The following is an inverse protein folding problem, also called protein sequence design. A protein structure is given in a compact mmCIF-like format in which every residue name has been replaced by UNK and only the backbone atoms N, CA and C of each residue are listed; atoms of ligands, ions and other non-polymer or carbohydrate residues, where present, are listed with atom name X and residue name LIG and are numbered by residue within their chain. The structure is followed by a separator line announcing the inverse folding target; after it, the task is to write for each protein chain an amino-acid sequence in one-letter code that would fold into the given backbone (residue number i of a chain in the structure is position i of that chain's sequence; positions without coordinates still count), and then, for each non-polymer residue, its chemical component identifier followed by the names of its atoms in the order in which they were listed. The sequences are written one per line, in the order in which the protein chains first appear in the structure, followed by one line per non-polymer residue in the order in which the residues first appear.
data_IF_639664354254
#
_entry.id   IF_639664354254
#
_cell.length_a   1.000
_cell.length_b   1.000
_cell.length_c   1.000
_cell.angle_alpha   90.00
_cell.angle_beta   90.00
_cell.angle_gamma   90.00
#
_symmetry.space_group_name_H-M   'P 1'
#
loop_
_entity.id
_entity.type
_entity.pdbx_description
1 polymer ?
#
# COMPACT_ATOMS: atom_id res chain seq x y z
N UNK A 1 15.90 13.83 3.76
CA UNK A 1 14.73 14.19 4.94
C UNK A 1 14.19 13.57 4.48
N UNK A 2 13.44 12.46 5.33
CA UNK A 2 12.87 11.64 5.55
C UNK A 2 10.99 12.08 5.54
N UNK A 3 10.58 12.81 5.15
CA UNK A 3 9.22 13.64 5.35
C UNK A 3 7.98 12.84 5.27
N UNK A 4 7.58 11.47 4.19
CA UNK A 4 6.39 11.09 3.91
C UNK A 4 6.60 10.19 4.61
N UNK A 5 7.45 9.13 4.42
CA UNK A 5 8.11 7.94 5.57
C UNK A 5 7.42 8.10 6.74
N UNK A 6 7.87 8.85 7.57
CA UNK A 6 7.85 10.02 8.95
C UNK A 6 5.71 9.70 9.62
N UNK A 7 5.25 10.56 8.44
CA UNK A 7 4.00 10.87 8.59
C UNK A 7 2.94 9.22 7.82
N UNK A 8 3.70 8.38 6.71
CA UNK A 8 3.25 7.06 6.93
C UNK A 8 3.65 6.15 7.94
N UNK A 9 4.39 6.26 8.71
CA UNK A 9 4.63 5.61 10.15
C UNK A 9 3.77 6.11 11.13
N UNK A 10 2.93 7.13 11.07
CA UNK A 10 2.66 7.88 12.07
C UNK A 10 0.47 7.20 12.06
N UNK A 11 0.52 7.28 10.65
CA UNK A 11 -0.90 7.09 9.66
C UNK A 11 -0.67 5.29 10.24
N UNK A 12 0.21 4.91 10.07
CA UNK A 12 -0.19 3.39 10.16
C UNK A 12 -0.35 3.32 11.39
N UNK A 13 0.57 3.38 12.37
CA UNK A 13 0.48 3.44 13.94
C UNK A 13 -1.24 3.61 14.48
N UNK A 14 -1.29 4.82 13.61
CA UNK A 14 -3.27 5.19 13.98
C UNK A 14 -4.12 4.13 13.21
N UNK A 15 -3.65 3.58 12.11
CA UNK A 15 -4.61 2.33 11.34
C UNK A 15 -4.31 1.07 12.24
N UNK A 16 -3.15 0.57 12.89
CA UNK A 16 -3.11 -0.66 13.87
C UNK A 16 -4.30 -0.10 14.70
N UNK A 17 -4.25 0.50 15.52
CA UNK A 17 -5.62 1.24 16.87
C UNK A 17 -6.72 0.69 15.76
N UNK A 18 -7.13 1.22 14.54
CA UNK A 18 -8.82 0.94 13.91
C UNK A 18 -8.68 -0.79 13.77
N UNK A 19 -7.73 -1.22 13.63
CA UNK A 19 -7.54 -3.10 13.22
C UNK A 19 -7.74 -3.53 14.55
N UNK A 20 -7.04 -3.39 15.36
CA UNK A 20 -7.09 -4.27 16.43
C UNK A 20 -7.92 -3.79 18.07
N UNK A 21 -8.26 -2.44 17.42
CA UNK A 21 -9.46 -2.50 18.51
C UNK A 21 -11.03 -3.03 18.60
N UNK A 22 -11.19 -3.73 19.54
CA UNK A 22 -12.56 -4.58 19.83
C UNK A 22 -13.67 -3.51 19.86
N UNK A 23 -14.22 -3.57 18.66
CA UNK A 23 -15.54 -3.01 18.42
C UNK A 23 -16.75 -3.88 19.17
N UNK A 24 -17.74 -3.41 20.14
CA UNK A 24 -18.73 -3.88 20.44
C UNK A 24 -20.17 -4.26 19.13
N UNK A 25 -19.62 -3.33 18.15
CA UNK A 25 -20.74 -3.30 16.85
C UNK A 25 -19.83 -4.26 16.21
N UNK A 26 -20.57 -5.40 15.18
CA UNK A 26 -20.41 -5.91 14.61
C UNK A 26 -20.04 -5.29 12.65
N UNK A 27 -19.06 -5.85 12.04
CA UNK A 27 -19.21 -6.30 10.72
C UNK A 27 -18.77 -4.59 10.06
N UNK A 28 -18.65 -3.41 10.40
CA UNK A 28 -17.75 -2.81 9.35
C UNK A 28 -16.89 -2.68 8.87
N UNK A 29 -17.02 -3.75 7.26
CA UNK A 29 -15.91 -4.15 6.33
C UNK A 29 -14.84 -3.51 6.72
N UNK A 30 -13.86 -4.46 6.67
CA UNK A 30 -12.31 -4.29 6.91
C UNK A 30 -12.13 -2.91 6.00
N UNK A 31 -12.45 -2.77 3.96
CA UNK A 31 -11.96 -1.57 3.63
C UNK A 31 -12.28 -0.22 4.66
N UNK A 32 -12.60 0.52 5.36
CA UNK A 32 -12.74 1.37 6.08
C UNK A 32 -11.71 2.12 7.12
N UNK A 33 -10.63 0.56 7.04
CA UNK A 33 -9.53 0.85 8.31
C UNK A 33 -8.64 1.12 7.75
N UNK A 34 -8.24 1.27 6.72
CA UNK A 34 -7.43 1.82 5.43
C UNK A 34 -7.75 3.30 4.99
N UNK A 35 -8.60 3.68 4.98
CA UNK A 35 -9.13 4.77 4.23
C UNK A 35 -8.18 6.42 4.98
N UNK A 36 -8.04 6.26 5.99
CA UNK A 36 -6.68 7.21 6.58
C UNK A 36 -5.63 7.56 5.97
N UNK A 37 -5.03 6.10 5.56
CA UNK A 37 -3.43 5.80 4.81
C UNK A 37 -4.02 6.41 3.41
N UNK A 38 -5.06 5.95 2.70
CA UNK A 38 -5.24 6.57 1.23
C UNK A 38 -5.50 8.04 1.20
N UNK A 39 -5.90 8.52 2.38
CA UNK A 39 -5.99 10.19 2.43
C UNK A 39 -4.48 10.68 2.85
N UNK A 40 -3.61 10.17 4.05
CA UNK A 40 -2.26 10.66 4.08
C UNK A 40 -1.44 10.49 2.80
N UNK A 41 -2.00 9.69 1.98
CA UNK A 41 -1.37 9.26 0.97
C UNK A 41 -1.41 10.49 -0.20
N UNK A 42 -2.70 10.94 -0.20
CA UNK A 42 -3.38 12.01 -1.22
C UNK A 42 -2.35 13.13 -0.55
N UNK A 43 -2.21 13.50 0.69
CA UNK A 43 -1.47 14.52 1.23
C UNK A 43 -0.42 14.58 0.81
N UNK A 44 0.28 13.30 0.47
CA UNK A 44 1.66 13.48 0.35
C UNK A 44 2.04 13.89 -1.39
N UNK A 45 1.15 13.30 -1.95
CA UNK A 45 1.25 13.53 -3.70
C UNK A 45 0.62 15.15 -3.73
N UNK A 46 -0.23 15.33 -3.01
CA UNK A 46 -0.49 16.75 -2.99
C UNK A 46 0.84 17.75 -2.65
N UNK A 47 1.13 17.70 -1.41
CA UNK A 47 2.45 18.33 -1.37
C UNK A 47 3.74 18.34 -2.21
N UNK A 48 4.11 17.48 -2.64
CA UNK A 48 4.77 17.00 -3.85
C UNK A 48 4.43 17.26 -5.10
N UNK A 49 3.41 17.11 -5.75
CA UNK A 49 2.81 17.82 -6.79
C UNK A 49 2.07 19.19 -6.71
N UNK A 50 1.92 19.96 -5.45
CA UNK A 50 1.76 21.25 -5.83
C UNK A 50 1.69 21.86 -6.81
N UNK A 51 0.85 21.59 -7.46
CA UNK A 51 -0.13 21.98 -8.32
C UNK A 51 -1.17 21.91 -8.35
N UNK A 52 -1.87 23.00 -8.99
CA UNK A 52 -3.23 23.29 -9.12
C UNK A 52 -4.02 22.51 -10.45
N UNK A 53 -3.35 22.01 -11.16
CA UNK A 53 -3.68 21.62 -12.14
C UNK A 53 -4.23 20.07 -11.66
N UNK A 54 -4.15 19.50 -11.18
CA UNK A 54 -4.30 17.85 -10.60
C UNK A 54 -5.35 18.10 -9.81
N UNK A 55 -6.74 17.06 -9.71
CA UNK A 55 -7.58 17.06 -8.82
C UNK A 55 -7.42 15.82 -8.21
N UNK A 56 -7.29 15.27 -7.22
CA UNK A 56 -6.54 14.00 -6.17
C UNK A 56 -7.69 13.93 -5.35
N UNK A 57 -8.54 12.57 -5.65
CA UNK A 57 -9.90 11.74 -4.84
C UNK A 57 -9.33 11.23 -4.58
N UNK A 58 -10.12 10.42 -3.11
CA UNK A 58 -10.23 9.35 -2.49
C UNK A 58 -11.36 9.07 -1.80
N UNK A 59 -11.47 7.49 -1.11
CA UNK A 59 -13.09 7.77 -0.45
C UNK A 59 -13.44 8.63 0.19
N UNK A 60 -12.04 9.10 1.25
CA UNK A 60 -12.54 10.00 2.51
C UNK A 60 -12.63 11.81 2.13
N UNK A 61 -12.41 12.03 0.41
CA UNK A 61 -12.85 13.19 -0.08
C UNK A 61 -13.79 13.00 -0.89
N UNK A 62 -14.11 11.87 -0.90
CA UNK A 62 -15.28 12.00 -2.08
C UNK A 62 -16.69 11.28 -1.45
N UNK A 63 -16.82 10.57 -0.23
CA UNK A 63 -17.40 9.37 0.12
C UNK A 63 -17.54 8.26 -0.70
N UNK A 64 -17.24 7.96 -1.81
CA UNK A 64 -17.17 6.64 -2.50
C UNK A 64 -15.21 6.97 -3.24
N UNK A 65 -15.01 5.30 -3.84
CA UNK A 65 -13.78 5.28 -4.19
C UNK A 65 -14.71 5.75 -6.03
N UNK A 66 -13.69 6.35 -6.63
CA UNK A 66 -13.98 6.88 -7.83
C UNK A 66 -13.48 5.12 -8.46
N UNK A 67 -14.40 5.34 -9.74
CA UNK A 67 -13.63 5.10 -10.81
C UNK A 67 -13.22 5.33 -11.74
N UNK A 68 -11.51 4.44 -12.03
CA UNK A 68 -10.93 4.92 -13.25
C UNK A 68 -11.94 3.79 -14.65
N UNK A 69 -11.82 4.62 -16.06
CA UNK A 69 -12.34 3.84 -16.80
C UNK A 69 -10.73 2.84 -18.05
N UNK A 70 -11.18 1.85 -16.97
CA UNK A 70 -9.91 0.95 -17.76
C UNK A 70 -10.32 0.41 -18.64
N UNK A 71 -8.95 -0.42 -19.63
CA UNK A 71 -9.58 -0.47 -21.17
C UNK A 71 -10.64 -2.34 -20.91
N UNK A 72 -10.83 -3.14 -20.37
CA UNK A 72 -11.38 -3.84 -20.45
C UNK A 72 -12.26 -3.74 -19.31
N UNK A 73 -12.55 -3.05 -18.34
CA UNK A 73 -13.71 -2.57 -17.74
C UNK A 73 -13.25 -1.53 -16.61
N UNK A 74 -13.96 -0.86 -15.80
CA UNK A 74 -14.11 0.46 -14.51
C UNK A 74 -13.91 -0.38 -13.46
N UNK A 75 -12.65 0.11 -12.88
CA UNK A 75 -12.12 -0.38 -12.01
C UNK A 75 -11.91 0.95 -11.00
N UNK A 76 -12.54 0.14 -9.83
CA UNK A 76 -12.58 1.45 -8.39
C UNK A 76 -11.36 1.24 -7.62
N UNK A 77 -10.23 2.52 -7.44
CA UNK A 77 -9.13 2.93 -7.28
C UNK A 77 -8.95 3.43 -5.60
N UNK A 78 -8.02 3.15 -4.77
CA UNK A 78 -7.71 3.81 -3.53
C UNK A 78 -7.42 5.13 -3.75
N UNK A 79 -6.49 6.07 -4.72
CA UNK A 79 -6.63 6.97 -5.11
C UNK A 79 -6.61 7.31 -6.59
N UNK A 80 -7.33 8.12 -7.14
CA UNK A 80 -7.78 8.61 -8.72
C UNK A 80 -6.80 10.01 -8.61
N UNK A 81 -6.18 10.52 -9.57
CA UNK A 81 -5.69 11.39 -10.11
C UNK A 81 -6.12 11.66 -11.35
N UNK A 82 -6.70 12.89 -11.56
CA UNK A 82 -7.20 13.54 -12.73
C UNK A 82 -6.83 15.41 -13.15
N UNK A 83 -6.73 15.41 -14.54
CA UNK A 83 -6.86 16.56 -14.74
C UNK A 83 -7.66 17.70 -14.79
N UNK A 84 -7.26 18.66 -14.31
CA UNK A 84 -8.56 19.52 -13.55
C UNK A 84 -9.62 20.28 -14.49
N UNK A 85 -8.55 20.28 -16.49
CA UNK A 85 -8.96 20.92 -16.97
C UNK A 85 -9.82 20.10 -18.23
N UNK A 86 -9.30 19.00 -18.36
CA UNK A 86 -9.45 17.87 -19.25
C UNK A 86 -10.47 16.99 -18.95
N UNK A 87 -10.89 16.45 -17.58
CA UNK A 87 -11.19 15.92 -16.55
C UNK A 87 -10.97 14.49 -16.90
N UNK A 88 -10.21 14.11 -17.46
CA UNK A 88 -9.27 12.83 -18.15
C UNK A 88 -8.26 12.18 -16.92
N UNK A 89 -8.74 10.80 -15.93
CA UNK A 89 -7.93 10.39 -15.58
C UNK A 89 -6.64 10.23 -15.82
N UNK A 90 -5.46 10.60 -15.53
CA UNK A 90 -4.06 10.71 -15.15
C UNK A 90 -3.29 9.39 -14.81
N UNK A 91 -3.95 8.92 -13.74
CA UNK A 91 -3.19 8.03 -12.20
C UNK A 91 -3.83 7.49 -11.77
N UNK A 92 -4.15 6.44 -10.97
CA UNK A 92 -4.45 5.18 -9.83
C UNK A 92 -3.37 4.86 -8.77
N UNK A 93 -3.69 4.97 -8.07
CA UNK A 93 -2.78 4.18 -6.71
C UNK A 93 -3.57 2.94 -5.97
N UNK A 94 -3.03 2.10 -5.86
CA UNK A 94 -3.52 0.57 -5.35
C UNK A 94 -2.63 0.72 -3.95
N UNK A 95 -3.20 0.62 -2.57
CA UNK A 95 -2.50 0.69 -1.78
C UNK A 95 -2.69 -0.60 -0.81
N UNK A 96 -2.03 -1.96 -0.16
CA UNK A 96 -2.33 -3.05 -0.10
C UNK A 96 -1.30 -3.10 1.48
N UNK A 97 -2.15 -2.93 2.81
CA UNK A 97 -1.55 -3.37 3.79
C UNK A 97 -1.51 -5.16 4.46
N UNK A 98 -0.44 -5.53 4.35
CA UNK A 98 -0.67 -6.82 4.68
C UNK A 98 -0.27 -7.29 6.17
N UNK A 99 -0.57 -7.60 6.99
CA UNK A 99 -0.91 -7.89 8.19
C UNK A 99 -0.44 -9.50 8.80
N UNK A 100 -0.77 -10.43 8.05
CA UNK A 100 -0.68 -12.44 8.16
C UNK A 100 -0.73 -12.49 6.53
N UNK A 101 -0.40 -13.81 6.61
CA UNK A 101 -0.47 -14.85 5.54
C UNK A 101 0.25 -14.43 4.51
N UNK A 102 0.65 -13.58 4.58
CA UNK A 102 1.70 -12.73 3.11
C UNK A 102 2.37 -13.60 2.37
N UNK A 103 3.02 -15.02 2.63
CA UNK A 103 2.91 -15.76 2.02
C UNK A 103 2.59 -16.89 1.18
N UNK A 104 1.27 -17.05 1.44
CA UNK A 104 0.18 -18.03 1.26
C UNK A 104 -0.79 -17.27 0.05
N UNK A 105 -0.26 -15.83 0.18
CA UNK A 105 -0.81 -15.08 -0.78
C UNK A 105 -0.35 -14.33 -1.84
N UNK A 106 1.27 -14.50 -1.95
CA UNK A 106 1.76 -13.89 -2.73
C UNK A 106 1.28 -14.28 -4.04
N UNK A 107 1.52 -15.31 -5.03
CA UNK A 107 1.24 -15.59 -5.67
C UNK A 107 -0.49 -14.54 -6.55
N UNK A 108 -1.16 -15.05 -5.38
CA UNK A 108 -2.54 -14.20 -5.71
C UNK A 108 -2.66 -12.38 -6.33
N UNK A 109 -1.28 -11.92 -4.82
CA UNK A 109 -1.36 -10.65 -5.23
C UNK A 109 -0.88 -10.34 -6.38
N UNK A 110 0.37 -10.94 -6.91
CA UNK A 110 1.51 -10.53 -8.29
C UNK A 110 0.16 -10.91 -8.95
N UNK A 111 -0.75 -11.47 -9.31
CA UNK A 111 -1.60 -11.97 -9.88
C UNK A 111 -2.60 -10.54 -10.04
N UNK A 112 -3.51 -10.19 -9.21
CA UNK A 112 -3.79 -9.18 -9.44
C UNK A 112 -3.71 -8.07 -9.92
N UNK A 113 -2.43 -7.95 -9.17
CA UNK A 113 -1.35 -6.52 -9.43
C UNK A 113 -1.34 -6.49 -11.32
N UNK A 114 -0.68 -7.98 -11.85
CA UNK A 114 -0.85 -7.76 -13.19
C UNK A 114 -2.25 -7.46 -14.16
N UNK A 115 -2.80 -7.96 -13.43
CA UNK A 115 -4.45 -8.27 -14.25
C UNK A 115 -4.46 -6.53 -14.25
N UNK A 116 -4.30 -6.01 -13.05
CA UNK A 116 -5.12 -4.54 -12.56
C UNK A 116 -4.29 -3.36 -13.34
N UNK A 117 -2.84 -3.84 -13.66
CA UNK A 117 -1.78 -2.60 -14.22
C UNK A 117 -2.00 -3.30 -15.33
N UNK A 118 -2.66 -4.24 -16.08
CA UNK A 118 -2.65 -4.24 -17.30
C UNK A 118 -3.98 -3.65 -17.87
N UNK A 119 -4.77 -3.74 -17.06
CA UNK A 119 -6.50 -3.25 -17.19
C UNK A 119 -6.47 -1.29 -17.21
N UNK A 120 -5.68 -0.93 -16.46
CA UNK A 120 -5.30 0.50 -16.51
C UNK A 120 -4.42 1.54 -16.96
N UNK A 121 -3.43 0.37 -17.26
CA UNK A 121 -2.33 1.02 -18.43
C UNK A 121 -2.65 0.80 -20.02
N UNK A 122 -3.23 0.19 -19.98
CA UNK A 122 -3.97 0.30 -21.49
C UNK A 122 -4.94 0.95 -22.24
N UNK A 123 -5.05 1.67 -21.21
CA UNK A 123 -6.75 2.67 -21.37
C UNK A 123 -5.50 3.95 -21.18
N UNK A 124 -4.06 3.82 -21.53
CA UNK A 124 -3.33 4.94 -21.07
C UNK A 124 -3.11 5.82 -19.62
N UNK A 125 -3.71 5.30 -18.79
CA UNK A 125 -3.72 5.84 -17.32
C UNK A 125 -2.49 5.15 -16.59
N UNK A 126 -1.54 5.62 -15.69
CA UNK A 126 -0.66 5.40 -15.33
C UNK A 126 -1.15 4.72 -13.58
N UNK A 127 -0.16 3.98 -13.56
CA UNK A 127 -1.21 3.10 -11.91
C UNK A 127 0.37 2.79 -11.19
N UNK A 128 -0.02 3.06 -10.09
CA UNK A 128 0.83 2.57 -8.85
C UNK A 128 0.97 1.73 -7.91
N UNK A 129 1.91 1.25 -7.28
CA UNK A 129 1.36 0.11 -5.82
C UNK A 129 2.07 0.63 -4.84
N UNK A 130 1.31 0.33 -4.11
CA UNK A 130 2.11 0.76 -2.20
C UNK A 130 1.51 -0.56 -1.64
N UNK A 131 2.45 -1.18 -0.98
CA UNK A 131 2.39 -2.66 -0.19
C UNK A 131 3.01 -2.29 1.31
N UNK A 132 2.66 -2.00 2.07
CA UNK A 132 2.34 -2.19 3.50
C UNK A 132 2.69 -3.43 4.45
N UNK A 133 3.87 -4.03 4.70
CA UNK A 133 4.19 -5.67 5.17
C UNK A 133 4.84 -5.72 6.77
N UNK A 134 4.20 -6.46 7.21
CA UNK A 134 4.76 -6.68 8.94
C UNK A 134 5.79 -7.68 8.29
N UNK A 135 7.03 -6.77 8.97
CA UNK A 135 8.14 -8.23 9.05
C UNK A 135 8.33 -9.12 9.19
N UNK A 136 7.34 -9.40 10.18
CA UNK A 136 6.68 -10.66 10.86
C UNK A 136 5.67 -11.05 10.84
N UNK A 137 4.94 -12.36 9.70
CA UNK A 137 3.39 -12.05 10.06
C UNK A 137 3.02 -13.59 10.35
N UNK A 138 1.69 -13.37 11.12
CA UNK A 138 1.12 -14.80 11.51
C UNK A 138 0.64 -15.45 10.22
N UNK A 139 0.94 -16.95 10.36
CA UNK A 139 0.45 -17.99 9.66
C UNK A 139 -0.83 -18.51 10.42
N UNK A 140 -2.12 -18.48 9.48
CA UNK A 140 -3.36 -18.95 10.58
C UNK A 140 -3.71 -20.23 9.83
N UNK A 141 -4.29 -20.86 10.67
CA UNK A 141 -5.12 -21.87 10.28
C UNK A 141 -6.39 -21.83 10.07
N UNK A 142 -7.48 -22.75 9.22
CA UNK A 142 -8.61 -22.16 9.13
C UNK A 142 -9.41 -21.58 11.03
N UNK A 143 -9.26 -22.48 11.74
CA UNK A 143 -9.57 -22.19 13.12
C UNK A 143 -9.31 -20.96 13.70
N UNK A 144 -8.26 -19.87 13.21
CA UNK A 144 -7.57 -19.10 13.24
C UNK A 144 -6.59 -19.01 14.84
N UNK A 145 -5.97 -20.37 14.58
CA UNK A 145 -5.00 -20.58 15.54
C UNK A 145 -3.51 -20.31 14.63
N UNK A 146 -2.77 -19.88 15.22
CA UNK A 146 -1.54 -19.10 14.64
C UNK A 146 -0.70 -20.70 14.41
N UNK A 147 -0.45 -21.08 13.74
CA UNK A 147 -0.01 -22.29 12.69
C UNK A 147 1.71 -22.04 12.46
N UNK A 148 2.11 -21.17 12.27
CA UNK A 148 3.46 -20.17 12.29
C UNK A 148 3.75 -19.00 12.23
N UNK A 149 4.65 -18.43 12.51
CA UNK A 149 5.17 -17.30 11.96
C UNK A 149 6.17 -16.91 10.64
N UNK A 150 5.79 -16.17 9.90
CA UNK A 150 6.77 -15.83 8.58
C UNK A 150 7.22 -14.36 8.60
N UNK A 151 8.67 -14.59 8.51
CA UNK A 151 9.72 -13.37 8.52
C UNK A 151 9.93 -13.01 6.86
N UNK A 152 9.67 -12.34 7.10
CA UNK A 152 10.08 -11.60 5.37
C UNK A 152 11.60 -11.15 5.36
N UNK A 153 11.94 -12.28 3.82
CA UNK A 153 13.39 -12.09 3.13
C UNK A 153 13.57 -11.35 2.15
N UNK A 154 14.59 -11.05 2.29
CA UNK A 154 15.12 -10.55 0.69
C UNK A 154 14.54 -11.76 -0.31
N UNK A 155 14.44 -12.84 -0.75
CA UNK A 155 13.94 -13.63 -0.87
C UNK A 155 12.68 -13.39 -1.76
N UNK A 156 11.58 -12.74 -0.99
CA UNK A 156 10.46 -12.86 -0.86
C UNK A 156 10.26 -11.64 -2.19
N UNK A 157 11.24 -10.69 -2.55
CA UNK A 157 11.11 -9.68 -3.53
C UNK A 157 11.55 -10.31 -4.81
N UNK A 158 11.95 -11.53 -5.13
CA UNK A 158 12.99 -11.96 -6.33
C UNK A 158 12.23 -12.01 -7.27
N UNK A 159 10.40 -12.35 -7.03
CA UNK A 159 9.67 -12.30 -8.56
C UNK A 159 9.81 -10.74 -9.04
N UNK A 160 9.28 -10.00 -7.88
CA UNK A 160 9.11 -8.47 -8.12
C UNK A 160 10.46 -7.93 -8.98
N UNK A 161 12.10 -8.17 -8.57
CA UNK A 161 12.75 -7.93 -8.95
C UNK A 161 13.19 -8.02 -10.31
N UNK A 162 13.06 -9.55 -9.95
CA UNK A 162 12.84 -10.27 -12.02
C UNK A 162 11.79 -9.06 -13.06
N UNK A 163 10.71 -9.28 -12.37
CA UNK A 163 9.77 -8.76 -13.02
C UNK A 163 10.07 -6.82 -13.96
N UNK A 164 10.29 -6.12 -12.72
CA UNK A 164 11.19 -4.98 -12.74
C UNK A 164 13.02 -4.99 -13.47
N UNK A 165 13.38 -5.73 -13.75
CA UNK A 165 14.53 -6.05 -14.47
C UNK A 165 14.86 -6.02 -15.82
N UNK A 166 13.68 -6.68 -16.09
CA UNK A 166 13.62 -7.45 -17.50
C UNK A 166 13.13 -6.02 -18.67
N UNK A 167 13.37 -5.18 -18.65
CA UNK A 167 13.54 -3.74 -19.48
C UNK A 167 12.01 -3.70 -19.99
N UNK A 168 12.04 -2.18 -18.86
CA UNK A 168 9.98 -2.08 -18.24
C UNK A 168 9.06 -0.89 -18.81
N UNK A 169 10.13 -0.07 -19.61
CA UNK A 169 9.54 1.30 -20.13
C UNK A 169 7.82 1.17 -20.85
N UNK A 170 7.63 -0.17 -21.53
CA UNK A 170 6.80 -0.39 -22.49
C UNK A 170 5.94 -1.32 -22.00
N UNK A 171 6.46 -2.18 -20.91
CA UNK A 171 5.17 -3.23 -21.05
C UNK A 171 4.18 -3.06 -19.87
N UNK A 172 2.86 -2.76 -20.44
CA UNK A 172 1.94 -2.29 -20.09
C UNK A 172 0.70 -3.10 -18.97
N UNK A 173 1.43 -4.44 -18.93
CA UNK A 173 0.89 -5.69 -18.05
C UNK A 173 1.17 -5.47 -16.47
N UNK A 174 1.98 -4.50 -15.96
CA UNK A 174 2.78 -4.32 -15.05
C UNK A 174 2.64 -2.77 -14.75
N UNK A 175 2.37 -1.98 -12.77
CA UNK A 175 2.26 -0.87 -12.58
C UNK A 175 3.57 -0.19 -12.96
N UNK A 176 3.64 1.11 -12.80
CA UNK A 176 4.42 2.14 -13.81
C UNK A 176 4.94 2.16 -12.24
N UNK A 177 5.42 1.80 -10.84
CA UNK A 177 5.96 2.01 -9.76
C UNK A 177 5.34 1.36 -8.75
N UNK A 178 6.21 0.17 -8.30
CA UNK A 178 5.76 -0.50 -6.93
C UNK A 178 6.79 -0.18 -5.75
N UNK A 179 6.20 0.34 -4.39
CA UNK A 179 6.87 0.37 -3.22
C UNK A 179 6.34 -0.80 -2.73
N UNK A 180 7.40 -1.50 -1.42
CA UNK A 180 7.24 -1.98 -0.69
C UNK A 180 7.83 -1.52 0.81
N UNK A 181 6.49 -1.83 1.90
CA UNK A 181 7.91 -0.72 3.29
C UNK A 181 7.43 -1.57 4.21
N UNK A 182 8.41 -2.08 4.82
CA UNK A 182 8.80 -3.67 6.20
C UNK A 182 8.50 -2.47 6.98
N UNK A 183 7.46 -3.48 7.38
CA UNK A 183 6.93 -2.41 8.87
C UNK A 183 7.80 -3.62 9.81
N UNK A 184 8.29 -3.06 10.58
CA UNK A 184 9.17 -3.86 12.22
C UNK A 184 8.09 -3.13 13.53
N UNK A 185 7.61 -3.74 14.23
CA UNK A 185 6.64 -3.24 15.43
C UNK A 185 7.34 -4.18 16.62
N UNK A 186 7.14 -3.35 17.85
CA UNK A 186 7.50 -3.59 19.24
C UNK A 186 6.63 -5.28 19.71
N UNK A 187 6.10 -5.57 18.87
CA UNK A 187 4.54 -6.88 19.35
C UNK A 187 5.73 -8.60 19.27
N UNK A 188 5.80 -8.97 20.49
CA UNK A 188 6.50 -10.44 20.39
C UNK A 188 5.34 -11.58 19.88
N UNK A 189 5.05 -12.27 18.70
CA UNK A 189 4.51 -12.81 18.29
C UNK A 189 4.68 -14.26 18.44
N UNK A 190 5.71 -14.17 19.34
CA UNK A 190 6.63 -15.82 19.65
C UNK A 190 5.16 -16.79 20.60
N UNK A 191 4.76 -15.98 21.35
CA UNK A 191 4.39 -15.99 22.83
C UNK A 191 2.58 -16.30 22.36
N UNK A 192 2.09 -15.55 20.96
CA UNK A 192 0.84 -15.99 20.86
C UNK A 192 0.20 -17.29 19.87
N UNK A 193 -0.88 -17.65 20.29
CA UNK A 193 -1.04 -18.78 19.96
C UNK A 193 -3.18 -18.95 18.93
N UNK A 194 -3.18 -17.62 19.00
CA UNK A 194 -4.66 -16.76 18.27
C UNK A 194 -4.64 -15.89 17.91
N UNK A 195 -5.04 -15.70 16.77
CA UNK A 195 -5.70 -14.16 16.22
C UNK A 195 -6.43 -13.26 17.07
N UNK A 196 -6.82 -13.96 17.86
CA UNK A 196 -7.49 -13.51 19.43
C UNK A 196 -7.00 -12.76 20.60
N UNK A 197 -5.55 -13.64 20.96
CA UNK A 197 -4.91 -12.93 21.54
C UNK A 197 -3.85 -11.85 21.25
N UNK A 198 -3.62 -12.00 19.69
CA UNK A 198 -2.82 -11.11 18.97
C UNK A 198 -3.74 -9.84 19.18
N UNK A 199 -5.16 -9.56 18.85
CA UNK A 199 -5.59 -8.78 19.29
C UNK A 199 -5.74 -7.57 20.29
N UNK A 200 -5.82 -8.70 21.43
CA UNK A 200 -6.06 -8.48 22.79
C UNK A 200 -4.49 -7.57 22.80
N UNK A 201 -3.26 -8.47 22.48
CA UNK A 201 -2.22 -7.78 22.68
C UNK A 201 -1.73 -6.42 21.79
N UNK A 202 -2.22 -5.98 20.89
CA UNK A 202 -2.13 -4.91 19.96
C UNK A 202 -2.87 -3.89 20.73
N UNK A 203 -4.12 -4.46 21.09
CA UNK A 203 -5.03 -2.98 21.48
C UNK A 203 -4.39 -2.82 22.96
N UNK A 204 -3.88 -4.16 23.25
CA UNK A 204 -2.91 -3.35 25.07
C UNK A 204 -1.77 -2.31 24.54
N UNK A 205 -1.59 -2.49 24.00
CA UNK A 205 -0.44 -1.77 23.78
C UNK A 205 -0.14 -0.81 22.75
N UNK A 206 -1.49 -0.57 22.24
CA UNK A 206 -1.38 1.13 21.76
C UNK A 206 -2.46 1.94 22.54
N UNK A 207 -3.12 1.14 23.25
CA UNK A 207 -3.81 1.89 24.68
C UNK A 207 -2.72 2.83 26.06
N UNK A 208 -1.41 1.48 26.03
CA UNK A 208 -0.12 2.05 27.14
C UNK A 208 0.50 3.15 26.54
N UNK A 209 0.40 3.38 25.15
CA UNK A 209 0.89 4.51 24.07
C UNK A 209 2.12 3.81 24.00
N UNK A 210 2.45 2.26 23.98
CA UNK A 210 3.63 1.66 24.44
C UNK A 210 3.68 0.96 22.95
N UNK A 211 2.98 1.47 21.90
CA UNK A 211 2.98 0.61 20.34
C UNK A 211 3.83 1.04 19.57
N UNK A 212 5.41 1.09 19.34
CA UNK A 212 6.33 1.50 17.91
C UNK A 212 6.08 0.87 16.63
N UNK A 213 6.44 1.47 15.81
CA UNK A 213 6.34 1.06 14.06
C UNK A 213 7.32 1.66 13.24
N UNK A 214 8.43 1.38 12.96
CA UNK A 214 9.39 1.61 12.07
C UNK A 214 9.54 0.88 10.74
N UNK A 215 10.14 1.21 9.80
CA UNK A 215 10.89 0.59 8.75
C UNK A 215 12.34 -0.40 9.08
N UNK A 216 12.07 -1.60 8.39
CA UNK A 216 13.46 -2.34 8.83
C UNK A 216 14.28 -1.88 7.88
N UNK A 217 15.45 -1.34 8.86
CA UNK A 217 16.72 -0.60 8.31
C UNK A 217 17.64 -1.87 7.38
N UNK A 218 17.55 -3.26 7.62
CA UNK A 218 18.62 -4.11 6.32
C UNK A 218 17.77 -4.81 5.16
N UNK A 219 16.61 -3.98 5.09
CA UNK A 219 16.52 -3.99 3.64
C UNK A 219 15.79 -2.65 3.08
N UNK A 220 16.47 -2.67 2.24
CA UNK A 220 16.25 -1.19 1.56
C UNK A 220 17.06 -2.12 -0.33
N UNK A 221 16.07 -1.33 -1.38
CA UNK A 221 16.54 -1.81 -2.47
C UNK A 221 15.69 -0.40 -3.37
N UNK A 222 16.36 -0.05 -4.39
CA UNK A 222 15.79 0.98 -5.54
C UNK A 222 16.48 0.55 -6.95
N UNK A 223 15.74 0.00 -7.36
CA UNK A 223 16.11 -0.10 -9.24
C UNK A 223 14.52 -0.11 -10.29
N UNK A 224 14.83 0.19 -11.21
CA UNK A 224 14.03 0.75 -12.51
C UNK A 224 12.43 0.62 -11.60
N UNK A 225 12.17 1.44 -11.04
CA UNK A 225 10.75 1.70 -10.44
C UNK A 225 10.06 0.83 -9.60
N UNK A 226 11.27 0.19 -9.02
CA UNK A 226 10.66 -0.94 -7.72
C UNK A 226 11.68 -0.21 -6.80
N UNK A 227 11.27 0.25 -5.58
CA UNK A 227 11.67 0.47 -4.50
C UNK A 227 10.82 -0.13 -3.07
N UNK A 228 11.84 -0.41 -2.33
CA UNK A 228 11.38 -1.16 -0.72
C UNK A 228 12.49 -0.22 -0.01
N UNK A 229 11.20 -0.03 1.26
CA UNK A 229 11.54 0.71 2.13
C UNK A 229 12.26 2.58 1.77
N UNK A 230 12.15 2.68 0.79
CA UNK A 230 12.20 3.77 0.43
C UNK A 230 11.10 5.15 -0.47
N UNK A 231 10.64 5.31 0.88
CA UNK A 231 9.01 5.56 0.51
C UNK A 231 9.05 7.02 -0.32
N UNK A 232 9.78 7.97 0.04
CA UNK A 232 10.25 9.20 0.05
C UNK A 232 10.35 9.07 -1.47
N UNK A 233 11.27 8.39 -2.40
CA UNK A 233 11.66 8.53 -3.23
C UNK A 233 10.88 8.28 -4.02
N UNK A 234 9.78 6.94 -3.89
CA UNK A 234 8.66 6.54 -4.48
C UNK A 234 7.64 7.87 -5.00
N UNK A 235 7.50 8.14 -3.70
CA UNK A 235 6.55 9.75 -3.96
C UNK A 235 6.93 10.85 -4.67
N UNK A 236 8.62 10.90 -4.81
CA UNK A 236 8.61 12.13 -5.96
C UNK A 236 8.55 11.66 -7.11
N UNK A 237 9.15 9.94 -7.49
CA UNK A 237 9.00 9.18 -8.65
C UNK A 237 7.52 9.39 -9.49
N UNK A 238 6.57 9.04 -8.29
CA UNK A 238 5.16 9.00 -9.54
C UNK A 238 5.06 10.97 -9.35
N UNK A 239 5.20 12.07 -8.32
CA UNK A 239 5.04 13.05 -8.65
C UNK A 239 5.43 13.55 -9.69
N UNK A 240 6.79 13.17 -10.61
CA UNK A 240 7.84 13.69 -11.57
C UNK A 240 6.74 12.74 -12.20
N UNK A 241 6.50 11.32 -12.65
CA UNK A 241 5.89 11.26 -13.69
C UNK A 241 4.24 11.60 -13.82
N UNK A 242 3.46 11.86 -12.96
CA UNK A 242 2.43 12.66 -13.43
C UNK A 242 2.34 13.61 -13.83
N UNK A 243 3.25 14.44 -13.45
CA UNK A 243 3.51 16.13 -14.10
C UNK A 243 4.02 16.19 -15.37
N UNK A 244 4.78 14.93 -15.61
CA UNK A 244 5.15 15.20 -16.89
C UNK A 244 4.13 14.78 -17.79
N UNK A 245 2.77 13.66 -17.52
CA UNK A 245 1.84 13.12 -18.47
C UNK A 245 0.56 14.32 -18.55
N UNK A 246 1.03 15.46 -18.07
CA UNK A 246 0.17 16.45 -18.94
C UNK A 246 0.58 17.74 -20.23
N UNK A 247 2.17 17.46 -19.82
CA UNK A 247 2.65 18.35 -20.67
C UNK A 247 3.06 17.35 -22.16
N UNK A 248 3.00 15.87 -22.41
CA UNK A 248 2.75 15.42 -23.24
C UNK A 248 1.24 15.25 -24.17
#
# INVERSE_FOLDING_TARGET
MRKYENNLLKEIKNTYAFIYRPSHKENKRSNKKVDNLHYALLRHLSSELNDSSFELFTKETDGSELKANGYYYDKKTDVLIMNKKTKETIATIEFKMLLSSVQKNNNNNISNMIGDATNIRKAGIKTYWIYCISNTTPVYKSTGEIQSLYKIKEKYFDVYKKIYNDNYSEDDSIPNAVSFNILEDDIDLTKLKTKQELKIKYDNHINKDGFDIKLVDNIRYEKNNLFINEYDKFIKKMSEEIKNAIYQ
#
